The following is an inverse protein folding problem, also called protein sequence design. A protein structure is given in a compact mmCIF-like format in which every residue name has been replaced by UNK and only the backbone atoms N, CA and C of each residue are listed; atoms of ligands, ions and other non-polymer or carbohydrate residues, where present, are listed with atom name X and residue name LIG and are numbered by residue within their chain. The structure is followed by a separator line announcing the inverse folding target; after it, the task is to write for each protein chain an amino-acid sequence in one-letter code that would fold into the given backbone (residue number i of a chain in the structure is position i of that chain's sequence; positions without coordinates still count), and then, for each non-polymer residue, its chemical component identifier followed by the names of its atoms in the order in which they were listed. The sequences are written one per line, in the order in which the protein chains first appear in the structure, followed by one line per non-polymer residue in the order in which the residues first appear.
data_IF_830771498179
#
_entry.id   IF_830771498179
#
_cell.length_a   1.000
_cell.length_b   1.000
_cell.length_c   1.000
_cell.angle_alpha   90.00
_cell.angle_beta   90.00
_cell.angle_gamma   90.00
#
_symmetry.space_group_name_H-M   'P 1'
#
loop_
_entity.id
_entity.type
_entity.pdbx_description
1 polymer ?
#
# COMPACT_ATOMS: atom_id res chain seq x y z
N UNK A 1 -8.89 -11.04 -21.33
CA UNK A 1 -7.58 -11.45 -22.13
C UNK A 1 -6.19 -11.19 -21.55
N UNK A 2 -6.02 -10.57 -20.48
CA UNK A 2 -4.78 -10.01 -19.52
C UNK A 2 -4.64 -11.18 -18.88
N UNK A 3 -5.75 -11.16 -18.34
CA UNK A 3 -5.81 -11.91 -16.71
C UNK A 3 -5.84 -13.45 -17.10
N UNK A 4 -6.39 -13.82 -18.29
CA UNK A 4 -7.31 -14.90 -18.90
C UNK A 4 -5.27 -15.44 -18.78
N UNK A 5 -4.39 -14.65 -19.83
CA UNK A 5 -3.29 -15.35 -20.08
C UNK A 5 -2.22 -15.00 -18.72
N UNK A 6 -2.03 -14.37 -17.85
CA UNK A 6 -1.79 -13.98 -16.60
C UNK A 6 -2.27 -15.77 -15.53
N UNK A 7 -3.55 -16.22 -15.39
CA UNK A 7 -3.89 -17.47 -15.14
C UNK A 7 -3.40 -18.40 -15.97
N UNK A 8 -2.88 -18.71 -16.94
CA UNK A 8 -2.58 -19.72 -17.52
C UNK A 8 -1.25 -20.06 -17.48
N UNK A 9 -0.70 -18.78 -17.06
CA UNK A 9 1.27 -18.69 -17.23
C UNK A 9 1.71 -19.19 -15.82
N UNK A 10 1.15 -18.65 -14.48
CA UNK A 10 1.16 -19.38 -13.54
C UNK A 10 0.03 -20.34 -12.64
N UNK A 11 -0.62 -20.92 -13.33
CA UNK A 11 -1.82 -21.70 -12.30
C UNK A 11 -2.48 -23.01 -13.56
N UNK A 12 -2.09 -22.69 -14.85
CA UNK A 12 -2.89 -24.21 -15.42
C UNK A 12 -1.64 -24.59 -16.47
N UNK A 13 -0.79 -23.73 -17.30
CA UNK A 13 0.43 -24.09 -17.71
C UNK A 13 1.89 -24.15 -17.20
N UNK A 14 1.58 -23.51 -15.90
CA UNK A 14 2.99 -23.44 -14.80
C UNK A 14 4.10 -23.00 -15.67
N UNK A 15 3.73 -22.05 -16.61
CA UNK A 15 5.30 -21.48 -17.18
C UNK A 15 5.99 -20.30 -17.30
N UNK A 16 5.23 -19.77 -15.82
CA UNK A 16 6.04 -18.35 -15.63
C UNK A 16 7.23 -19.27 -14.97
N UNK A 17 8.18 -17.71 -15.12
CA UNK A 17 9.32 -18.44 -14.69
C UNK A 17 9.75 -18.19 -12.52
N UNK A 18 8.21 -17.22 -12.09
CA UNK A 18 8.58 -17.38 -10.67
C UNK A 18 7.01 -17.87 -10.56
N UNK A 19 6.86 -17.84 -9.24
CA UNK A 19 5.79 -18.76 -8.42
C UNK A 19 4.52 -17.13 -8.24
N UNK A 20 5.03 -16.04 -8.13
CA UNK A 20 4.25 -14.80 -7.52
C UNK A 20 4.61 -13.76 -8.24
N UNK A 21 3.54 -12.91 -9.11
CA UNK A 21 3.93 -11.44 -9.44
C UNK A 21 5.01 -10.76 -9.05
N UNK A 22 6.14 -9.54 -9.56
CA UNK A 22 7.27 -9.51 -9.19
C UNK A 22 6.46 -8.10 -8.01
N UNK A 23 5.49 -7.42 -8.47
CA UNK A 23 4.58 -6.51 -7.58
C UNK A 23 3.25 -6.79 -7.27
N UNK A 24 2.87 -6.86 -6.10
CA UNK A 24 1.66 -7.24 -5.23
C UNK A 24 0.21 -6.62 -5.99
N UNK A 25 0.16 -5.49 -6.91
CA UNK A 25 -0.85 -4.88 -7.13
C UNK A 25 -1.78 -5.82 -8.25
N UNK A 26 -1.49 -6.83 -8.26
CA UNK A 26 -2.31 -7.28 -9.45
C UNK A 26 -3.33 -8.18 -8.63
N UNK A 27 -3.02 -8.59 -7.63
CA UNK A 27 -3.86 -9.19 -6.45
C UNK A 27 -5.20 -8.23 -6.34
N UNK A 28 -5.00 -7.23 -5.85
CA UNK A 28 -5.79 -6.32 -5.91
C UNK A 28 -6.66 -5.78 -7.14
N UNK A 29 -5.97 -5.54 -8.17
CA UNK A 29 -6.45 -5.56 -9.45
C UNK A 29 -7.72 -6.83 -10.07
N UNK A 30 -7.16 -7.85 -9.70
CA UNK A 30 -8.09 -9.06 -9.95
C UNK A 30 -9.34 -9.18 -9.21
N UNK A 31 -9.26 -8.78 -8.00
CA UNK A 31 -10.37 -8.43 -6.95
C UNK A 31 -10.90 -7.61 -7.68
N UNK A 32 -10.74 -6.42 -8.51
CA UNK A 32 -11.36 -5.38 -8.45
C UNK A 32 -12.14 -5.86 -9.91
N UNK A 33 -11.19 -6.35 -10.63
CA UNK A 33 -11.90 -7.42 -12.28
C UNK A 33 -13.41 -8.37 -11.64
N UNK A 34 -13.01 -9.18 -10.05
CA UNK A 34 -13.83 -10.03 -9.87
C UNK A 34 -15.46 -9.45 -9.52
N UNK A 35 -15.33 -8.10 -8.94
CA UNK A 35 -16.35 -7.15 -8.34
C UNK A 35 -17.21 -6.37 -9.67
N UNK A 36 -16.34 -6.32 -10.80
CA UNK A 36 -16.97 -5.75 -11.39
C UNK A 36 -17.51 -6.90 -13.07
N UNK A 37 -16.92 -8.25 -12.60
CA UNK A 37 -17.39 -8.78 -13.43
C UNK A 37 -18.06 -10.22 -13.37
N UNK A 38 -18.32 -10.48 -12.03
CA UNK A 38 -18.96 -11.54 -11.37
C UNK A 38 -18.23 -12.74 -11.17
N UNK A 39 -16.81 -13.00 -12.15
CA UNK A 39 -16.25 -14.20 -12.71
C UNK A 39 -15.42 -14.52 -11.45
N UNK A 40 -15.63 -15.42 -10.99
CA UNK A 40 -15.00 -16.25 -9.93
C UNK A 40 -13.67 -16.74 -10.17
N UNK A 41 -12.77 -16.77 -11.22
CA UNK A 41 -12.03 -17.10 -11.34
C UNK A 41 -11.06 -16.07 -11.21
N UNK A 42 -11.02 -14.60 -11.33
CA UNK A 42 -10.31 -13.69 -10.88
C UNK A 42 -10.54 -13.38 -9.67
N UNK A 43 -11.18 -13.88 -8.90
CA UNK A 43 -10.62 -14.24 -7.46
C UNK A 43 -9.70 -14.92 -6.69
N UNK A 44 -10.36 -16.51 -7.85
CA UNK A 44 -9.49 -17.40 -7.31
C UNK A 44 -8.02 -17.25 -7.33
N UNK A 45 -8.18 -16.75 -8.63
CA UNK A 45 -6.32 -16.32 -9.24
C UNK A 45 -5.53 -15.95 -8.08
N UNK A 46 -6.41 -14.23 -7.70
CA UNK A 46 -6.28 -13.09 -6.56
C UNK A 46 -5.94 -14.36 -5.16
N UNK A 47 -6.66 -14.78 -5.07
CA UNK A 47 -6.15 -16.30 -3.66
C UNK A 47 -5.38 -16.64 -3.98
N UNK A 48 -5.10 -17.31 -4.92
CA UNK A 48 -3.81 -18.26 -5.31
C UNK A 48 -2.40 -17.82 -4.93
N UNK A 49 -2.21 -16.19 -5.60
CA UNK A 49 -1.30 -15.22 -5.50
C UNK A 49 -1.24 -15.30 -3.77
N UNK A 50 -1.84 -14.69 -3.16
CA UNK A 50 -1.91 -14.78 -1.55
C UNK A 50 -1.63 -15.93 -0.86
N UNK A 51 -1.63 -17.15 -1.55
CA UNK A 51 -1.83 -17.93 -0.54
C UNK A 51 -0.10 -18.81 -1.12
N UNK A 52 0.15 -18.68 -2.09
CA UNK A 52 1.69 -18.91 -2.46
C UNK A 52 2.68 -17.68 -2.12
N UNK A 53 2.53 -16.78 -1.77
CA UNK A 53 3.26 -16.07 -1.25
C UNK A 53 3.90 -16.00 -0.07
N UNK A 54 5.50 -16.33 0.24
CA UNK A 54 6.03 -16.81 1.10
C UNK A 54 5.87 -17.86 1.59
N UNK A 55 5.08 -18.83 0.61
CA UNK A 55 4.83 -20.77 0.82
C UNK A 55 5.33 -21.23 0.22
N UNK A 56 6.58 -20.93 -0.70
CA UNK A 56 7.24 -21.49 -2.05
C UNK A 56 9.15 -21.90 -1.71
N UNK A 57 9.49 -23.38 -1.78
CA UNK A 57 10.42 -23.45 -1.85
C UNK A 57 10.99 -22.74 -2.91
N UNK A 58 10.48 -22.44 -3.97
CA UNK A 58 10.81 -21.58 -5.35
C UNK A 58 11.30 -20.26 -5.19
N UNK A 59 12.32 -20.05 -6.13
CA UNK A 59 12.44 -18.37 -5.53
C UNK A 59 11.34 -17.50 -6.21
N UNK A 60 10.99 -16.22 -5.66
CA UNK A 60 10.57 -14.92 -6.27
C UNK A 60 11.07 -14.70 -7.22
N UNK A 61 10.89 -13.07 -7.82
CA UNK A 61 11.81 -12.45 -8.65
C UNK A 61 12.75 -11.65 -7.66
N UNK A 62 13.98 -12.09 -7.57
CA UNK A 62 14.31 -11.14 -6.64
C UNK A 62 16.18 -10.93 -7.31
N UNK A 63 16.48 -9.59 -7.40
CA UNK A 63 17.48 -9.04 -8.43
C UNK A 63 18.92 -9.03 -6.87
N UNK A 64 20.02 -8.03 -7.62
CA UNK A 64 20.83 -8.12 -6.23
C UNK A 64 20.76 -6.95 -5.32
N UNK A 65 19.50 -6.35 -5.43
CA UNK A 65 19.13 -5.57 -4.32
C UNK A 65 17.73 -5.63 -4.04
N UNK A 66 16.62 -6.40 -4.41
CA UNK A 66 15.48 -7.17 -4.31
C UNK A 66 15.28 -8.43 -3.82
N UNK A 67 15.62 -8.45 -1.95
CA UNK A 67 15.21 -9.96 -1.88
C UNK A 67 14.11 -10.44 -1.45
N UNK A 68 13.64 -11.70 -0.60
CA UNK A 68 12.64 -11.93 -0.10
C UNK A 68 11.75 -11.22 0.38
N UNK A 69 12.14 -10.24 1.43
CA UNK A 69 11.76 -9.02 2.53
C UNK A 69 11.31 -7.82 2.00
N UNK A 70 12.02 -7.42 0.94
CA UNK A 70 11.32 -6.37 -0.18
C UNK A 70 10.52 -6.83 -0.98
N UNK A 71 10.17 -8.04 -1.42
CA UNK A 71 9.06 -8.70 -2.08
C UNK A 71 7.94 -9.43 -0.84
N UNK A 72 8.15 -9.20 -0.09
CA UNK A 72 7.31 -9.79 1.05
C UNK A 72 6.94 -11.50 0.74
N UNK A 73 8.19 -12.40 0.47
CA UNK A 73 7.84 -13.79 0.30
C UNK A 73 9.00 -13.88 0.95
N UNK A 74 9.04 -13.62 2.35
CA UNK A 74 9.92 -14.41 3.40
C UNK A 74 9.06 -15.20 4.04
N UNK A 75 7.94 -14.91 4.69
CA UNK A 75 7.34 -15.78 5.37
C UNK A 75 5.01 -15.85 5.00
N UNK A 76 4.98 -16.67 4.92
CA UNK A 76 3.44 -16.89 4.29
C UNK A 76 2.35 -15.86 4.96
N UNK A 77 1.58 -14.99 4.07
CA UNK A 77 1.40 -13.69 4.28
C UNK A 77 0.00 -13.74 5.76
N UNK A 78 -0.58 -15.35 6.25
CA UNK A 78 -1.10 -15.35 7.32
C UNK A 78 -0.03 -15.52 8.49
N UNK A 79 1.15 -15.13 8.13
CA UNK A 79 1.98 -15.35 9.17
C UNK A 79 2.87 -14.48 9.56
N UNK A 80 2.58 -13.08 8.64
CA UNK A 80 2.76 -11.94 8.94
C UNK A 80 2.74 -11.35 10.34
N UNK A 81 3.24 -10.53 11.17
CA UNK A 81 3.20 -9.91 12.46
C UNK A 81 3.92 -9.00 12.21
N UNK A 82 4.35 -8.46 11.12
CA UNK A 82 5.18 -7.09 11.45
C UNK A 82 5.05 -6.43 9.84
N UNK A 83 4.74 -5.49 9.22
CA UNK A 83 5.37 -4.59 8.18
C UNK A 83 6.87 -4.59 7.76
N UNK A 84 7.06 -5.36 6.86
CA UNK A 84 8.61 -5.57 6.30
C UNK A 84 9.07 -5.09 4.95
N UNK A 85 10.02 -4.95 4.38
CA UNK A 85 9.84 -4.42 2.84
C UNK A 85 9.85 -3.17 2.70
N UNK A 86 9.25 -3.33 1.37
CA UNK A 86 8.83 -2.27 0.40
C UNK A 86 7.34 -1.78 0.51
N UNK A 87 7.40 -0.34 1.20
CA UNK A 87 6.35 -0.12 1.98
C UNK A 87 4.89 -0.47 0.95
N UNK A 88 5.33 0.08 -0.58
CA UNK A 88 3.76 0.17 -1.07
C UNK A 88 3.47 -0.89 -1.70
N UNK A 89 4.32 -2.20 -1.97
CA UNK A 89 4.23 -3.19 -2.46
C UNK A 89 3.60 -4.41 -0.89
N UNK A 90 3.79 -4.39 0.47
CA UNK A 90 3.42 -4.48 1.49
C UNK A 90 2.16 -3.87 1.52
N UNK A 91 1.55 -3.41 1.18
CA UNK A 91 0.61 -2.44 1.87
C UNK A 91 -0.45 -2.68 0.70
N UNK A 92 -0.32 -2.72 -0.59
CA UNK A 92 -0.92 -3.18 -1.62
C UNK A 92 -1.51 -4.74 -1.67
N UNK A 93 -0.70 -5.18 -1.09
CA UNK A 93 -0.65 -6.93 -0.56
C UNK A 93 -1.46 -7.10 0.32
N UNK A 94 -1.41 -6.54 1.08
CA UNK A 94 -2.44 -6.37 2.58
C UNK A 94 -3.59 -5.71 1.94
N UNK A 95 -3.65 -4.64 0.83
CA UNK A 95 -5.11 -4.55 0.60
C UNK A 95 -5.99 -5.98 -0.41
N UNK A 96 -5.05 -6.56 -1.02
CA UNK A 96 -5.80 -7.55 -1.77
C UNK A 96 -6.24 -8.54 -0.49
N UNK A 97 -5.24 -9.19 0.68
CA UNK A 97 -5.26 -9.84 1.85
C UNK A 97 -6.24 -9.43 2.36
N UNK A 98 -7.02 -7.90 2.64
CA UNK A 98 -7.96 -7.75 3.39
C UNK A 98 -9.81 -7.93 2.24
N UNK A 99 -9.21 -7.87 1.23
CA UNK A 99 -10.64 -7.78 0.00
C UNK A 99 -10.53 -9.73 -0.10
N UNK A 100 -9.43 -10.28 0.36
CA UNK A 100 -10.14 -11.92 0.46
C UNK A 100 -10.24 -12.53 1.01
N UNK A 101 -9.86 -11.74 2.43
CA UNK A 101 -10.30 -12.53 4.08
C UNK A 101 -12.06 -12.13 4.40
N UNK A 102 -12.34 -10.85 3.34
CA UNK A 102 -13.92 -10.31 4.12
C UNK A 102 -14.57 -11.34 2.87
N UNK A 103 -14.21 -11.71 1.67
CA UNK A 103 -15.06 -12.22 0.67
C UNK A 103 -15.21 -13.58 0.88
N UNK A 104 -13.79 -14.32 1.38
CA UNK A 104 -13.90 -15.68 1.45
C UNK A 104 -14.34 -15.91 3.05
N UNK A 105 -14.46 -14.91 4.14
CA UNK A 105 -14.88 -15.42 5.74
C UNK A 105 -13.58 -15.94 6.09
N UNK A 106 -12.20 -15.67 5.78
CA UNK A 106 -11.08 -16.40 6.15
C UNK A 106 -10.62 -15.31 7.35
N UNK A 107 -10.83 -16.17 8.57
CA UNK A 107 -10.43 -15.48 9.88
C UNK A 107 -8.67 -15.36 10.04
N UNK A 108 -8.28 -16.29 9.90
CA UNK A 108 -6.69 -16.33 10.24
C UNK A 108 -5.94 -14.83 9.00
N UNK A 109 -6.27 -14.90 7.91
CA UNK A 109 -6.16 -13.99 6.85
C UNK A 109 -6.53 -12.55 7.57
N UNK A 110 -7.73 -12.15 8.10
CA UNK A 110 -8.30 -10.83 8.64
C UNK A 110 -7.28 -10.73 10.17
N UNK A 111 -7.20 -11.99 10.47
CA UNK A 111 -5.87 -11.72 11.68
C UNK A 111 -4.63 -11.00 11.57
N UNK A 112 -4.55 -11.44 10.33
CA UNK A 112 -3.08 -11.59 9.92
C UNK A 112 -2.87 -9.83 9.63
N UNK A 113 -4.06 -9.22 8.21
CA UNK A 113 -4.35 -7.82 8.32
C UNK A 113 -4.47 -7.02 9.55
N UNK A 114 -4.94 -7.59 10.65
CA UNK A 114 -4.95 -6.64 12.13
C UNK A 114 -3.82 -6.39 12.15
N UNK A 115 -3.10 -7.34 12.32
CA UNK A 115 -1.71 -7.52 12.97
C UNK A 115 -0.62 -6.67 12.53
N UNK A 116 -0.45 -6.59 10.90
CA UNK A 116 0.11 -5.92 9.93
C UNK A 116 -0.09 -4.46 10.27
N UNK A 117 -1.50 -3.92 10.16
CA UNK A 117 -2.37 -3.09 10.50
C UNK A 117 -1.56 -1.88 11.69
N UNK A 118 -1.67 -2.95 13.17
CA UNK A 118 -1.18 -2.44 14.01
C UNK A 118 -0.03 -2.83 14.29
N UNK A 119 0.89 -3.22 13.31
CA UNK A 119 2.46 -2.63 13.39
C UNK A 119 2.76 -1.64 13.02
N UNK A 120 2.41 -0.82 11.70
CA UNK A 120 2.22 0.20 10.91
C UNK A 120 1.98 1.38 11.76
N UNK A 121 0.52 0.98 12.20
CA UNK A 121 0.09 2.32 12.95
C UNK A 121 0.49 3.21 14.19
N UNK A 122 0.78 1.80 15.04
CA UNK A 122 1.16 1.70 16.13
C UNK A 122 2.94 2.28 16.63
N UNK A 123 3.54 2.01 15.33
CA UNK A 123 4.85 2.16 15.54
C UNK A 123 6.08 2.38 14.16
N UNK A 124 4.99 1.97 13.11
CA UNK A 124 6.03 2.00 11.77
C UNK A 124 5.09 3.17 10.89
N UNK A 125 5.15 4.55 11.44
CA UNK A 125 4.02 5.24 10.82
C UNK A 125 4.57 6.71 11.61
N UNK A 126 5.13 7.34 10.46
CA UNK A 126 4.82 9.09 11.14
C UNK A 126 3.63 9.91 11.86
N UNK A 127 3.68 10.55 12.07
CA UNK A 127 3.04 11.55 12.75
C UNK A 127 2.10 12.07 11.39
N UNK A 128 2.28 12.41 10.26
CA UNK A 128 1.58 12.60 9.23
C UNK A 128 1.06 11.68 8.78
N UNK A 129 0.91 10.70 8.36
CA UNK A 129 0.29 8.88 8.41
C UNK A 129 1.57 8.37 6.72
N UNK A 130 2.72 9.10 7.06
CA UNK A 130 3.82 8.41 6.04
C UNK A 130 4.48 7.05 7.04
N UNK A 131 4.52 6.20 5.56
CA UNK A 131 5.35 5.05 5.75
C UNK A 131 6.48 5.06 5.24
N UNK A 132 7.45 4.07 5.81
CA UNK A 132 9.03 4.06 4.94
C UNK A 132 9.77 5.16 5.53
N UNK A 133 10.51 4.53 6.41
CA UNK A 133 11.54 5.58 7.12
C UNK A 133 13.40 5.68 6.23
N UNK A 134 13.48 4.81 5.71
CA UNK A 134 14.00 4.45 4.59
C UNK A 134 14.03 4.08 2.80
N UNK A 135 14.94 5.28 2.76
CA UNK A 135 14.79 5.41 1.09
C UNK A 135 15.77 4.14 0.43
N UNK A 136 16.45 3.25 1.03
CA UNK A 136 16.69 2.05 0.47
C UNK A 136 15.70 1.00 0.54
N UNK A 137 15.88 0.42 -0.81
CA UNK A 137 14.49 -0.38 -0.65
C UNK A 137 12.44 0.00 -0.44
N UNK A 138 13.22 1.69 -1.01
CA UNK A 138 12.03 2.24 -0.44
C UNK A 138 10.99 1.88 0.98
N UNK A 139 11.60 1.52 2.32
CA UNK A 139 11.28 0.50 3.04
C UNK A 139 10.26 0.81 4.07
N UNK A 140 9.42 -0.10 4.83
CA UNK A 140 9.76 -0.05 6.48
C UNK A 140 10.91 -0.47 7.29
N UNK A 141 11.42 -0.19 8.20
CA UNK A 141 12.47 -0.33 9.07
C UNK A 141 12.24 -0.82 10.31
N UNK A 142 13.31 -1.02 11.75
CA UNK A 142 12.32 -1.74 12.82
C UNK A 142 11.16 -0.74 13.47
N UNK A 143 10.53 -0.92 14.53
CA UNK A 143 9.64 -0.51 15.07
C UNK A 143 10.74 0.51 15.86
N UNK A 144 9.69 1.75 15.97
CA UNK A 144 10.28 3.20 16.21
C UNK A 144 11.37 3.99 15.74
N UNK A 145 12.00 2.94 14.57
CA UNK A 145 13.20 4.01 14.00
C UNK A 145 12.39 4.75 12.79
N UNK A 146 12.00 6.30 13.48
CA UNK A 146 10.84 7.20 12.55
C UNK A 146 11.55 8.60 12.37
N UNK A 147 13.29 8.21 11.88
CA UNK A 147 13.63 9.93 11.98
C UNK A 147 13.71 10.54 10.94
N UNK A 148 12.95 12.26 11.35
CA UNK A 148 12.57 13.03 10.62
C UNK A 148 13.29 13.29 9.23
N UNK A 149 14.60 13.83 8.94
CA UNK A 149 15.60 13.84 8.21
C UNK A 149 15.42 12.83 7.07
N UNK A 150 15.66 12.02 7.58
CA UNK A 150 15.93 10.57 6.25
C UNK A 150 14.24 10.17 6.47
N UNK A 151 13.43 10.30 6.58
CA UNK A 151 12.24 9.73 6.17
C UNK A 151 12.16 9.65 4.78
N UNK A 152 11.47 8.77 4.21
CA UNK A 152 11.36 8.53 2.65
C UNK A 152 9.67 8.83 2.67
N UNK A 153 8.94 8.10 3.45
CA UNK A 153 7.21 8.59 3.82
C UNK A 153 7.21 8.98 1.90
N UNK A 154 6.98 8.00 1.16
CA UNK A 154 6.65 7.83 -0.50
C UNK A 154 5.02 8.00 0.10
N UNK A 155 4.68 8.88 -0.81
CA UNK A 155 3.42 9.58 -1.58
C UNK A 155 2.56 8.04 -1.37
N UNK A 156 2.74 7.42 -2.25
CA UNK A 156 2.31 5.54 -2.37
C UNK A 156 1.60 5.21 -1.49
N UNK A 157 3.24 5.22 -0.78
CA UNK A 157 2.68 4.08 0.63
C UNK A 157 1.83 5.04 1.62
N UNK A 158 1.45 6.40 1.38
CA UNK A 158 0.31 6.96 1.99
C UNK A 158 -0.83 6.82 1.60
N UNK A 159 -0.90 7.05 0.30
CA UNK A 159 -2.17 6.39 -0.54
C UNK A 159 -2.68 4.93 -0.47
N UNK A 160 -1.55 4.03 -0.53
CA UNK A 160 -1.64 2.71 -0.34
C UNK A 160 -2.27 2.23 1.49
N UNK A 161 -1.90 2.85 2.41
CA UNK A 161 -2.17 2.93 3.77
C UNK A 161 -4.01 3.44 3.83
N UNK A 162 -4.09 4.26 3.81
CA UNK A 162 -5.44 4.67 2.99
C UNK A 162 -6.58 3.55 2.88
N UNK A 163 -6.34 3.24 1.10
CA UNK A 163 -6.81 1.82 0.68
C UNK A 163 -6.90 0.47 1.28
N UNK A 164 -5.47 0.27 2.76
CA UNK A 164 -5.79 -0.51 3.38
C UNK A 164 -6.75 -0.51 4.60
N UNK A 165 -6.75 1.00 5.29
CA UNK A 165 -7.78 1.01 6.12
C UNK A 165 -9.22 1.32 5.73
N UNK A 166 -9.42 1.23 4.27
CA UNK A 166 -10.92 1.47 4.24
C UNK A 166 -11.40 -0.35 3.81
N UNK A 167 -10.45 -0.74 3.40
CA UNK A 167 -10.57 -2.25 3.43
C UNK A 167 -10.90 -2.63 4.79
N UNK A 168 -10.00 -2.26 5.80
CA UNK A 168 -10.45 -3.30 6.77
C UNK A 168 -11.62 -2.82 7.86
N UNK A 169 -12.59 -1.45 7.13
CA UNK A 169 -13.74 -0.82 7.37
C UNK A 169 -15.12 -1.76 7.34
N UNK A 170 -14.68 -2.85 6.35
CA UNK A 170 -15.51 -3.90 6.22
C UNK A 170 -15.89 -4.93 6.95
N UNK A 171 -14.55 -4.97 8.23
CA UNK A 171 -14.84 -5.98 9.04
C UNK A 171 -15.35 -5.44 10.28
N UNK A 172 -15.85 -3.68 10.16
CA UNK A 172 -16.44 -3.54 11.27
C UNK A 172 -16.30 -2.19 11.36
N UNK A 173 -18.14 -1.47 11.86
CA UNK A 173 -17.21 -0.05 12.06
C UNK A 173 -16.57 0.93 13.43
N UNK A 174 -14.75 0.24 13.08
CA UNK A 174 -13.64 0.78 13.63
C UNK A 174 -13.33 2.21 13.62
N UNK A 175 -13.42 3.56 14.57
CA UNK A 175 -13.18 4.81 14.34
C UNK A 175 -11.69 4.72 13.96
N UNK A 176 -10.15 3.76 14.58
CA UNK A 176 -9.45 3.71 14.04
C UNK A 176 -9.21 3.53 12.63
N UNK A 177 -9.71 2.87 11.93
CA UNK A 177 -9.24 2.92 10.33
C UNK A 177 -10.10 3.95 9.80
N UNK A 178 -11.05 4.69 10.36
CA UNK A 178 -11.49 5.90 9.60
C UNK A 178 -10.23 7.22 10.23
N UNK A 179 -9.66 7.07 11.08
CA UNK A 179 -9.05 8.56 11.56
C UNK A 179 -7.61 8.10 10.89
N UNK A 180 -7.13 6.97 10.14
CA UNK A 180 -5.79 6.66 9.58
C UNK A 180 -6.08 7.36 8.06
N UNK A 181 -7.41 7.00 7.80
CA UNK A 181 -7.46 7.85 6.55
C UNK A 181 -7.53 9.03 6.29
N UNK A 182 -8.05 9.78 7.06
CA UNK A 182 -8.29 11.14 7.40
C UNK A 182 -6.67 11.58 7.30
N UNK A 183 -6.15 11.08 8.27
CA UNK A 183 -4.73 11.32 8.67
C UNK A 183 -4.12 11.33 7.23
N UNK A 184 -3.81 10.21 6.43
CA UNK A 184 -3.15 9.99 5.46
C UNK A 184 -3.85 10.67 4.91
N UNK A 185 -5.05 11.00 4.33
CA UNK A 185 -5.56 12.04 3.35
C UNK A 185 -4.89 13.49 3.41
N UNK A 186 -5.23 14.23 4.76
CA UNK A 186 -5.28 15.28 4.64
C UNK A 186 -3.19 15.56 4.72
N UNK A 187 -2.75 14.71 5.74
CA UNK A 187 -1.32 15.01 5.74
C UNK A 187 0.09 14.28 5.02
N UNK A 188 -0.72 13.35 4.25
CA UNK A 188 0.01 12.32 3.83
C UNK A 188 0.45 12.62 2.37
N UNK A 189 -1.37 12.96 1.42
CA UNK A 189 -1.15 12.32 0.62
C UNK A 189 -1.28 13.91 -0.29
N UNK A 190 -2.42 14.85 0.13
CA UNK A 190 -2.93 16.06 0.01
C UNK A 190 -1.15 17.17 0.16
N UNK A 191 -0.77 16.41 0.88
CA UNK A 191 0.47 17.62 1.40
C UNK A 191 1.37 17.16 0.07
N UNK A 192 1.42 16.19 -0.53
CA UNK A 192 2.28 15.71 -1.69
C UNK A 192 2.16 16.39 -3.12
N UNK A 193 0.91 17.04 -3.09
CA UNK A 193 0.27 17.94 -4.42
C UNK A 193 0.56 19.30 -4.00
N UNK A 194 0.92 20.00 -5.37
CA UNK A 194 0.51 21.34 -5.42
C UNK A 194 -0.46 21.95 -5.46
N UNK A 195 -0.97 23.13 -4.95
CA UNK A 195 -2.38 24.04 -4.80
C UNK A 195 -3.29 24.05 -6.19
N UNK A 196 -2.43 24.24 -7.35
CA UNK A 196 -2.86 24.20 -8.50
C UNK A 196 -2.62 22.82 -9.56
N UNK A 197 -2.37 21.52 -8.78
CA UNK A 197 -2.30 19.95 -8.87
C UNK A 197 -1.72 19.71 -9.72
N UNK A 198 -0.78 20.47 -10.39
CA UNK A 198 0.10 20.36 -11.39
C UNK A 198 1.93 19.57 -11.02
N UNK A 199 1.80 19.58 -9.82
CA UNK A 199 3.48 19.15 -9.18
C UNK A 199 3.26 18.43 -7.71
N UNK A 200 4.22 17.56 -7.78
CA UNK A 200 3.90 16.56 -6.63
C UNK A 200 5.57 16.36 -6.06
N UNK A 201 5.11 15.63 -4.84
CA UNK A 201 6.57 15.29 -4.30
C UNK A 201 6.43 13.88 -4.06
N UNK A 202 7.44 12.83 -4.54
CA UNK A 202 7.53 11.49 -4.64
C UNK A 202 7.63 11.18 -2.54
N UNK A 203 9.04 11.91 -2.36
CA UNK A 203 9.36 11.39 -0.81
C UNK A 203 8.88 12.90 -0.01
N UNK A 204 8.65 12.35 1.41
CA UNK A 204 7.86 13.44 1.81
C UNK A 204 9.00 13.60 3.43
N UNK A 205 9.81 14.32 3.49
CA UNK A 205 10.94 13.84 4.74
C UNK A 205 10.02 14.88 5.37
N UNK A 206 9.81 15.04 6.89
CA UNK A 206 9.06 15.91 7.93
C UNK A 206 10.51 16.86 8.60
N UNK A 207 11.41 16.97 8.01
CA UNK A 207 12.74 17.79 8.02
C UNK A 207 13.67 17.91 6.75
N UNK A 208 13.86 19.17 6.35
CA UNK A 208 14.23 19.43 5.31
C UNK A 208 15.50 20.43 5.34
N UNK A 209 16.90 20.30 5.36
CA UNK A 209 17.83 20.83 5.64
C UNK A 209 19.16 20.75 4.02
N UNK A 210 19.10 22.28 3.33
CA UNK A 210 19.27 22.59 1.81
C UNK A 210 21.07 22.10 2.35
N UNK A 211 21.61 22.24 3.46
CA UNK A 211 23.14 21.20 3.29
C UNK A 211 23.27 20.44 3.47
N UNK A 212 22.55 19.20 4.30
CA UNK A 212 22.54 17.69 4.20
C UNK A 212 21.58 16.95 2.98
N UNK A 213 20.46 17.74 2.69
CA UNK A 213 19.61 16.88 1.81
C UNK A 213 20.38 16.90 0.17
N UNK A 214 19.89 15.73 -0.57
CA UNK A 214 20.62 15.69 -1.98
C UNK A 214 22.19 15.78 -1.94
N UNK A 215 22.61 14.97 -0.81
CA UNK A 215 24.07 14.71 -0.43
C UNK A 215 24.44 13.29 0.43
N UNK A 216 25.15 12.22 -0.32
CA UNK A 216 25.52 11.21 0.81
C UNK A 216 25.99 11.28 1.82
N UNK A 217 25.71 10.77 3.07
CA UNK A 217 26.11 10.67 4.18
C UNK A 217 26.80 9.77 4.74
N UNK A 218 27.03 9.56 5.79
CA UNK A 218 26.97 8.18 6.85
C UNK A 218 25.70 7.70 7.20
N UNK A 219 24.59 8.50 7.29
CA UNK A 219 23.08 7.93 7.74
C UNK A 219 22.22 8.00 6.51
N UNK A 220 22.44 8.14 5.20
CA UNK A 220 21.51 8.79 4.27
C UNK A 220 22.23 8.47 3.08
N UNK A 221 21.66 7.61 1.97
CA UNK A 221 21.57 7.66 0.26
C UNK A 221 21.40 9.45 -0.02
N UNK A 222 21.73 10.01 -1.06
CA UNK A 222 21.22 10.92 -1.40
C UNK A 222 19.87 10.73 -2.33
N UNK A 223 18.79 11.97 -1.79
CA UNK A 223 17.39 11.59 -2.15
C UNK A 223 17.21 11.46 -3.93
N UNK A 224 16.59 10.27 -4.18
CA UNK A 224 16.55 10.47 -5.65
C UNK A 224 15.24 11.18 -6.41
N UNK A 225 14.53 11.71 -5.69
CA UNK A 225 14.05 12.57 -6.10
C UNK A 225 13.44 14.29 -5.27
N UNK A 226 13.51 15.35 -6.41
CA UNK A 226 13.16 16.56 -5.34
C UNK A 226 12.67 16.84 -4.19
N UNK A 227 13.63 17.34 -2.55
CA UNK A 227 12.22 16.82 -1.88
C UNK A 227 11.89 18.59 -1.28
N UNK A 228 12.53 19.67 -2.09
CA UNK A 228 12.89 21.12 -1.79
C UNK A 228 11.45 21.40 -2.40
N UNK A 229 11.21 20.90 -3.52
CA UNK A 229 10.16 21.97 -4.53
C UNK A 229 8.98 20.41 -5.13
N UNK A 230 7.75 20.46 -5.41
CA UNK A 230 7.61 19.74 -5.97
C UNK A 230 7.75 20.36 -7.74
N UNK A 231 7.66 18.44 -8.31
CA UNK A 231 7.84 18.63 -9.84
C UNK A 231 6.78 18.02 -10.52
N UNK A 232 6.87 18.62 -11.87
CA UNK A 232 5.59 18.12 -12.74
C UNK A 232 5.55 16.70 -13.23
N UNK A 233 6.75 15.92 -13.39
CA UNK A 233 7.18 14.68 -13.59
C UNK A 233 8.11 14.00 -12.81
N UNK A 234 8.68 13.12 -12.66
CA UNK A 234 9.63 12.11 -12.03
C UNK A 234 9.81 11.50 -13.18
N UNK A 235 11.34 10.99 -12.43
CA UNK A 235 11.73 9.50 -13.58
C UNK A 235 10.48 7.95 -13.68
N UNK A 236 10.38 7.94 -12.17
CA UNK A 236 9.36 7.26 -11.59
C UNK A 236 7.78 7.38 -11.43
N UNK A 237 7.07 7.89 -12.49
CA UNK A 237 5.90 8.54 -12.41
C UNK A 237 4.75 7.55 -11.53
N UNK A 238 4.82 6.73 -10.32
CA UNK A 238 3.38 6.62 -10.01
C UNK A 238 2.94 6.95 -8.65
N UNK A 239 3.33 8.11 -8.21
CA UNK A 239 2.53 9.13 -7.44
C UNK A 239 1.50 10.00 -7.68
N UNK A 240 2.21 10.38 -9.15
CA UNK A 240 0.79 11.64 -9.60
C UNK A 240 -0.29 10.29 -10.23
N UNK A 241 -0.27 9.52 -10.72
CA UNK A 241 -2.00 8.82 -11.62
C UNK A 241 -2.25 8.18 -9.88
N UNK A 242 -1.47 7.77 -9.22
CA UNK A 242 -2.33 7.26 -7.96
C UNK A 242 -2.84 8.50 -7.03
N UNK A 243 -2.35 9.25 -7.29
CA UNK A 243 -2.95 10.56 -6.20
C UNK A 243 -4.15 10.55 -6.98
N UNK A 244 -4.43 10.98 -8.24
CA UNK A 244 -5.40 11.14 -9.18
C UNK A 244 -6.44 9.76 -8.98
N UNK A 245 -5.79 8.62 -8.72
CA UNK A 245 -6.63 7.27 -8.44
C UNK A 245 -7.28 8.06 -7.33
N UNK A 246 -6.44 8.14 -6.34
CA UNK A 246 -7.08 8.46 -4.34
C UNK A 246 -8.41 9.61 -4.43
N UNK A 247 -8.02 10.53 -5.10
CA UNK A 247 -8.86 11.81 -5.35
C UNK A 247 -10.11 11.41 -6.07
N UNK A 248 -10.48 10.49 -7.22
CA UNK A 248 -11.61 9.95 -7.90
C UNK A 248 -12.06 9.13 -7.03
N UNK A 249 -11.66 8.48 -6.16
CA UNK A 249 -12.24 7.52 -5.18
C UNK A 249 -12.74 8.16 -3.91
N UNK A 250 -12.70 9.20 -3.54
CA UNK A 250 -12.68 10.20 -2.03
C UNK A 250 -14.14 9.88 -1.59
N UNK A 251 -15.01 10.07 -2.09
CA UNK A 251 -16.92 10.06 -2.13
C UNK A 251 -17.02 8.91 -1.64
N UNK A 252 -16.46 6.94 -2.02
CA UNK A 252 -16.27 5.98 -1.40
C UNK A 252 -15.79 6.21 0.15
N UNK A 253 -15.01 7.03 0.39
CA UNK A 253 -14.76 7.35 2.19
C UNK A 253 -15.63 7.86 2.77
N UNK A 254 -16.12 8.73 2.38
CA UNK A 254 -17.19 9.40 3.39
C UNK A 254 -17.52 8.96 3.97
N UNK A 255 -18.63 7.56 3.52
CA UNK A 255 -19.78 7.05 4.57
C UNK A 255 -19.44 5.29 4.08
N UNK A 256 -20.21 4.35 5.03
CA UNK A 256 -20.47 3.68 5.54
C UNK A 256 -21.80 3.08 5.51
N UNK A 257 -21.94 2.37 5.08
CA UNK A 257 -23.38 1.59 5.52
C UNK A 257 -23.89 0.27 5.86
N UNK A 258 -24.57 -0.12 7.39
CA UNK A 258 -25.05 -1.28 7.23
C UNK A 258 -26.65 -1.24 7.10
N UNK A 259 -27.34 -2.38 7.62
CA UNK A 259 -28.73 -2.63 7.32
C UNK A 259 -29.39 -1.30 8.13
N UNK A 260 -28.74 -0.81 9.49
CA UNK A 260 -29.85 -0.16 10.42
C UNK A 260 -28.36 1.45 10.30
N UNK A 261 -27.57 1.52 9.92
CA UNK A 261 -26.73 2.70 10.50
C UNK A 261 -26.06 3.27 9.62
N UNK A 262 -25.97 4.29 9.18
CA UNK A 262 -24.95 5.49 8.85
C UNK A 262 -23.74 5.88 9.31
N UNK A 263 -22.58 5.59 8.84
CA UNK A 263 -21.60 5.88 9.30
C UNK A 263 -21.13 7.09 8.44
N UNK A 264 -20.24 8.05 9.13
CA UNK A 264 -19.52 9.09 8.63
C UNK A 264 -18.61 9.39 8.85
N UNK A 265 -17.95 8.83 7.97
CA UNK A 265 -16.37 8.22 8.15
C UNK A 265 -15.13 9.16 8.03
N UNK A 266 -16.21 10.29 7.29
CA UNK A 266 -14.97 11.89 7.16
C UNK A 266 -16.22 12.59 6.59
N UNK A 267 -15.16 13.78 7.76
CA UNK A 267 -16.25 15.06 7.72
C UNK A 267 -16.21 16.11 6.99
N UNK A 268 -16.54 15.61 5.25
CA UNK A 268 -16.19 16.84 4.06
C UNK A 268 -17.98 17.36 3.66
N UNK A 269 -17.91 18.20 3.00
CA UNK A 269 -18.94 18.89 2.06
C UNK A 269 -19.19 18.03 0.95
N UNK A 270 -20.31 17.41 1.34
CA UNK A 270 -21.00 16.32 0.10
C UNK A 270 -22.37 15.82 0.36
N UNK A 271 -22.91 15.31 -0.64
CA UNK A 271 -24.16 15.30 -1.00
C UNK A 271 -24.31 13.64 -1.34
N UNK A 272 -25.16 13.28 -0.33
CA UNK A 272 -25.65 11.59 -1.42
C UNK A 272 -26.90 11.36 -0.73
N UNK A 273 -27.61 10.55 -1.80
CA UNK A 273 -29.21 10.20 -1.96
C UNK A 273 -29.00 8.54 -1.08
#
# INVERSE_FOLDING_TARGET
KYADYIERAFKIDNTAAFITPGHPEIELALVRLYKATGEKRYIELAKYFIDKRGNCDEPGIYTDWANEYYSQDEIPVRERKTAEGHCVRALYLMCAAADIAYIYKDNDLKTACERFFDSIVNKRMYITGGGGSSNMGESFTIDYDLPNRTAYAETCAAISLAMFAERMLKFGADSRYSDIIERTMYNGIMSGISLDGKSFFYENPLEIDPDFNNINTSTKVKERFPITQRVEVFDCSCCPPNIMRFVASISGLIYGFDDNTVYINQYMNSEGD
#
